data_IF_926009119352
#
_entry.id   IF_926009119352
#
_cell.length_a   1.000
_cell.length_b   1.000
_cell.length_c   1.000
_cell.angle_alpha   90.00
_cell.angle_beta   90.00
_cell.angle_gamma   90.00
#
_symmetry.space_group_name_H-M   'P 1'
#
loop_
_entity.id
_entity.type
_entity.pdbx_description
1 polymer ?
#
# COMPACT_ATOMS: atom_id res chain seq x y z
N UNK A 1 -46.36 -30.92 23.09
CA UNK A 1 -45.78 -30.12 22.57
C UNK A 1 -44.24 -30.50 21.77
N UNK A 2 -44.18 -30.42 20.44
CA UNK A 2 -43.49 -30.53 19.88
C UNK A 2 -43.28 -29.60 18.85
N UNK A 3 -42.37 -28.13 19.15
CA UNK A 3 -42.31 -27.05 18.44
C UNK A 3 -40.72 -27.55 17.06
N UNK A 4 -41.16 -27.90 15.88
CA UNK A 4 -40.69 -28.61 14.83
C UNK A 4 -40.14 -26.77 14.50
N UNK A 5 -39.20 -26.11 14.73
CA UNK A 5 -38.37 -25.12 14.13
C UNK A 5 -37.60 -25.24 12.94
N UNK A 6 -38.87 -24.86 12.12
CA UNK A 6 -38.77 -24.83 10.52
C UNK A 6 -37.84 -23.11 10.58
N UNK A 7 -36.80 -23.57 10.74
CA UNK A 7 -35.97 -22.59 9.52
C UNK A 7 -35.73 -22.85 8.53
N UNK A 8 -36.71 -21.47 7.71
CA UNK A 8 -36.39 -21.82 6.30
C UNK A 8 -35.48 -21.04 6.48
N UNK A 9 -34.02 -21.48 5.51
CA UNK A 9 -33.01 -21.07 4.91
C UNK A 9 -34.11 -20.44 3.56
N UNK A 10 -34.29 -18.58 3.91
CA UNK A 10 -34.83 -18.11 2.50
C UNK A 10 -33.14 -18.09 1.95
N UNK A 11 -32.94 -19.38 0.61
CA UNK A 11 -32.20 -18.92 -0.18
C UNK A 11 -32.04 -17.94 -1.08
N UNK A 12 -31.22 -16.75 -1.04
CA UNK A 12 -31.22 -15.65 -1.14
C UNK A 12 -31.22 -15.44 -2.86
N UNK A 13 -32.37 -15.41 -3.32
CA UNK A 13 -32.70 -15.74 -4.89
C UNK A 13 -32.13 -14.63 -5.45
N UNK A 14 -30.44 -14.34 -5.61
CA UNK A 14 -30.09 -13.30 -6.41
C UNK A 14 -30.32 -13.88 -7.70
N UNK A 15 -31.20 -12.75 -8.35
CA UNK A 15 -31.20 -12.85 -9.73
C UNK A 15 -30.33 -11.91 -10.85
N UNK A 16 -29.37 -13.26 -10.88
CA UNK A 16 -27.69 -12.65 -11.62
C UNK A 16 -29.29 -12.22 -13.75
N UNK A 17 -29.66 -12.66 -13.86
CA UNK A 17 -29.96 -12.84 -15.35
C UNK A 17 -30.22 -11.30 -15.99
N UNK A 18 -29.81 -10.27 -14.57
CA UNK A 18 -30.53 -8.86 -15.70
C UNK A 18 -29.21 -8.32 -15.12
N UNK A 19 -28.36 -8.44 -15.11
CA UNK A 19 -26.96 -7.30 -14.75
C UNK A 19 -27.07 -6.49 -15.67
N UNK A 20 -26.72 -5.51 -15.41
CA UNK A 20 -26.11 -5.00 -16.38
C UNK A 20 -24.41 -4.89 -16.92
N UNK A 21 -24.29 -4.77 -18.27
CA UNK A 21 -23.26 -4.86 -18.88
C UNK A 21 -21.95 -4.51 -18.55
N UNK A 22 -22.20 -2.94 -17.75
CA UNK A 22 -21.61 -1.80 -17.01
C UNK A 22 -21.20 -2.43 -15.81
N UNK A 23 -22.06 -2.97 -14.83
CA UNK A 23 -21.88 -3.59 -13.64
C UNK A 23 -20.66 -4.89 -13.60
N UNK A 24 -21.13 -5.58 -14.74
CA UNK A 24 -20.25 -7.04 -14.98
C UNK A 24 -19.26 -6.55 -15.12
N UNK A 25 -18.55 -5.05 -16.01
CA UNK A 25 -17.60 -4.75 -16.30
C UNK A 25 -16.62 -4.62 -15.20
N UNK A 26 -17.31 -3.68 -14.26
CA UNK A 26 -16.97 -3.37 -13.34
C UNK A 26 -16.45 -4.24 -12.15
N UNK A 27 -17.54 -5.30 -11.50
CA UNK A 27 -16.90 -6.52 -11.01
C UNK A 27 -15.50 -7.49 -11.19
N UNK A 28 -15.59 -7.39 -12.77
CA UNK A 28 -14.41 -7.71 -13.28
C UNK A 28 -12.97 -6.82 -12.65
N UNK A 29 -13.47 -5.57 -12.89
CA UNK A 29 -12.51 -4.24 -12.31
C UNK A 29 -12.41 -5.17 -11.12
N UNK A 30 -13.01 -4.56 -10.15
CA UNK A 30 -13.05 -5.19 -8.27
C UNK A 30 -12.68 -6.00 -7.70
N UNK A 31 -12.69 -7.31 -9.14
CA UNK A 31 -12.36 -8.57 -8.77
C UNK A 31 -10.07 -8.39 -8.74
N UNK A 32 -9.87 -7.83 -9.94
CA UNK A 32 -8.51 -7.87 -10.21
C UNK A 32 -8.12 -7.26 -9.45
N UNK A 33 -8.82 -5.81 -8.66
CA UNK A 33 -8.80 -5.05 -7.51
C UNK A 33 -8.18 -5.65 -6.01
N UNK A 34 -9.19 -6.83 -5.62
CA UNK A 34 -8.99 -7.49 -5.03
C UNK A 34 -7.26 -8.13 -4.30
N UNK A 35 -7.45 -8.78 -5.71
CA UNK A 35 -6.49 -9.93 -5.99
C UNK A 35 -4.95 -8.88 -5.98
N UNK A 36 -4.75 -7.80 -6.54
CA UNK A 36 -3.79 -6.90 -6.44
C UNK A 36 -3.21 -6.55 -5.66
N UNK A 37 -4.79 -5.80 -4.70
CA UNK A 37 -4.93 -5.47 -3.11
C UNK A 37 -3.96 -6.67 -2.10
N UNK A 38 -4.74 -7.92 -2.37
CA UNK A 38 -4.06 -9.47 -2.02
C UNK A 38 -2.36 -9.19 -1.80
N UNK A 39 -1.88 -9.04 -3.39
CA UNK A 39 -0.42 -8.84 -3.34
C UNK A 39 0.51 -7.98 -2.50
N UNK A 40 -0.36 -6.84 -2.55
CA UNK A 40 -0.06 -5.99 -1.77
C UNK A 40 0.20 -5.79 -0.41
N UNK A 41 -0.79 -6.53 0.32
CA UNK A 41 -0.55 -7.43 1.82
C UNK A 41 0.37 -8.43 1.82
N UNK A 42 0.76 -8.85 0.59
CA UNK A 42 1.79 -9.89 0.69
C UNK A 42 3.32 -9.24 0.87
N UNK A 43 3.44 -7.67 0.20
CA UNK A 43 4.02 -7.46 -0.13
C UNK A 43 4.71 -6.75 1.25
N UNK A 44 3.75 -6.16 1.68
CA UNK A 44 3.87 -5.76 2.84
C UNK A 44 4.39 -6.33 4.06
N UNK A 45 4.24 -7.71 4.11
CA UNK A 45 4.45 -8.98 5.15
C UNK A 45 5.87 -9.45 5.01
N UNK A 46 6.27 -9.12 3.72
CA UNK A 46 7.71 -9.62 3.19
C UNK A 46 8.48 -8.45 4.13
N UNK A 47 8.30 -7.15 3.03
CA UNK A 47 8.78 -5.95 4.03
C UNK A 47 9.52 -5.84 5.21
N UNK A 48 8.09 -6.21 6.11
CA UNK A 48 8.70 -6.66 7.60
C UNK A 48 9.14 -7.68 8.32
N UNK A 49 8.95 -8.68 7.20
CA UNK A 49 10.42 -9.99 7.90
C UNK A 49 11.61 -9.53 7.06
N UNK A 50 11.86 -8.46 6.22
CA UNK A 50 12.88 -8.01 5.57
C UNK A 50 13.61 -6.89 6.95
N UNK A 51 12.93 -6.14 7.61
CA UNK A 51 13.15 -5.21 8.44
C UNK A 51 13.42 -6.42 9.73
N UNK A 52 13.29 -7.39 9.93
CA UNK A 52 13.23 -8.68 11.58
C UNK A 52 14.49 -9.10 10.66
N UNK A 53 15.10 -9.47 10.06
CA UNK A 53 16.16 -9.88 9.34
C UNK A 53 17.00 -8.90 9.31
N UNK A 54 16.88 -7.45 9.04
CA UNK A 54 18.06 -6.61 9.44
C UNK A 54 18.44 -6.46 10.60
N UNK A 55 17.29 -6.80 11.78
CA UNK A 55 17.64 -6.23 13.17
C UNK A 55 18.62 -7.58 13.45
N UNK A 56 18.18 -8.77 12.84
CA UNK A 56 19.16 -9.68 13.41
C UNK A 56 20.55 -9.54 12.49
N UNK A 57 20.79 -9.43 11.49
CA UNK A 57 21.97 -9.33 10.69
C UNK A 57 22.53 -7.69 11.64
N UNK A 58 21.88 -6.23 12.34
CA UNK A 58 22.57 -5.87 13.09
C UNK A 58 23.31 -6.49 14.36
N UNK A 59 22.06 -7.87 14.86
CA UNK A 59 23.00 -8.19 16.11
C UNK A 59 23.84 -9.09 16.20
N UNK A 60 23.82 -10.18 15.00
CA UNK A 60 24.62 -10.73 14.80
C UNK A 60 26.34 -10.52 14.32
N UNK A 61 26.63 -9.68 14.18
CA UNK A 61 27.69 -8.84 13.34
C UNK A 61 29.09 -10.04 13.49
N UNK A 62 29.08 -10.95 12.50
CA UNK A 62 30.30 -11.38 11.85
C UNK A 62 30.79 -10.93 11.15
N UNK A 63 31.81 -9.79 11.42
CA UNK A 63 32.37 -9.37 10.52
C UNK A 63 33.36 -9.87 8.68
N UNK A 64 32.16 -10.63 8.50
CA UNK A 64 33.06 -11.70 7.08
C UNK A 64 31.97 -12.44 6.16
N UNK A 65 30.81 -11.12 5.67
CA UNK A 65 29.80 -11.99 5.07
C UNK A 65 30.33 -10.74 3.76
N UNK A 66 31.27 -11.58 2.72
CA UNK A 66 31.48 -11.09 1.46
C UNK A 66 30.34 -11.42 0.24
N UNK A 67 29.23 -11.35 0.98
CA UNK A 67 27.98 -11.26 0.25
C UNK A 67 26.95 -10.28 0.05
N UNK A 68 26.60 -9.56 1.00
CA UNK A 68 25.82 -8.34 1.07
C UNK A 68 24.94 -8.72 2.85
N UNK A 69 24.42 -8.14 3.26
CA UNK A 69 23.33 -8.71 4.39
C UNK A 69 21.87 -9.01 3.24
N UNK A 70 21.66 -10.59 4.35
CA UNK A 70 20.23 -10.98 3.57
C UNK A 70 18.97 -10.21 3.60
N UNK A 71 19.16 -8.91 4.90
CA UNK A 71 17.64 -8.21 4.57
C UNK A 71 18.02 -7.60 3.29
N UNK A 72 19.06 -6.76 2.48
CA UNK A 72 19.17 -6.43 1.62
C UNK A 72 18.69 -6.34 -0.04
N UNK A 73 18.92 -8.20 0.09
CA UNK A 73 18.57 -8.89 -1.17
C UNK A 73 17.03 -9.05 -1.05
N UNK A 74 16.42 -9.11 0.33
CA UNK A 74 15.01 -9.18 0.45
C UNK A 74 13.85 -8.37 -0.37
N UNK A 75 14.95 -7.04 0.32
CA UNK A 75 14.39 -5.48 0.30
C UNK A 75 14.50 -5.37 -1.43
N UNK A 76 15.00 -6.20 -2.68
CA UNK A 76 15.20 -5.93 -3.77
C UNK A 76 14.16 -6.75 -4.00
N UNK A 77 14.68 -7.88 -4.16
CA UNK A 77 12.94 -8.36 -4.23
C UNK A 77 11.62 -7.87 -4.01
N UNK A 78 11.18 -7.83 -3.11
CA UNK A 78 10.13 -6.63 -2.29
C UNK A 78 9.70 -5.33 -2.75
N UNK A 79 10.83 -4.70 -3.16
CA UNK A 79 10.35 -3.70 -4.06
C UNK A 79 10.01 -3.70 -5.71
N UNK A 80 10.78 -4.94 -5.99
CA UNK A 80 10.48 -5.55 -7.21
C UNK A 80 8.81 -5.45 -7.16
N UNK A 81 8.20 -6.04 -6.68
CA UNK A 81 6.96 -7.06 -6.33
C UNK A 81 5.78 -5.82 -6.39
N UNK A 82 6.20 -4.73 -4.91
CA UNK A 82 5.53 -3.50 -4.99
C UNK A 82 5.14 -2.73 -6.26
N UNK A 83 6.59 -2.42 -7.47
CA UNK A 83 6.40 -1.67 -8.58
C UNK A 83 5.31 -2.73 -9.54
N UNK A 84 5.49 -4.20 -9.36
CA UNK A 84 4.51 -4.84 -10.22
C UNK A 84 2.86 -4.61 -9.64
N UNK A 85 2.84 -4.75 -8.23
CA UNK A 85 1.93 -4.41 -7.85
C UNK A 85 0.75 -3.14 -8.59
N UNK A 86 1.64 -2.13 -7.81
CA UNK A 86 0.70 -0.76 -8.05
C UNK A 86 1.07 -0.32 -9.85
N UNK A 87 1.80 -1.35 -10.17
CA UNK A 87 1.01 -1.26 -12.30
C UNK A 87 0.09 -1.50 -12.22
N UNK A 88 -0.05 -2.73 -11.88
CA UNK A 88 -1.49 -3.03 -12.09
C UNK A 88 -2.42 -2.25 -11.50
N UNK A 89 -2.43 -1.99 -10.15
CA UNK A 89 -3.48 -1.04 -9.63
C UNK A 89 -3.27 0.27 -10.53
N UNK A 90 -2.49 0.75 -10.70
CA UNK A 90 -2.48 2.05 -11.95
C UNK A 90 -3.30 1.74 -13.44
N UNK A 91 -3.39 0.42 -13.80
CA UNK A 91 -3.74 -0.02 -14.90
C UNK A 91 -5.20 -0.02 -14.57
N UNK A 92 -6.23 -0.55 -13.46
CA UNK A 92 -7.31 -1.06 -12.92
C UNK A 92 -8.05 0.38 -12.88
N UNK A 93 -6.96 1.13 -12.26
CA UNK A 93 -7.75 2.64 -12.10
C UNK A 93 -7.93 3.41 -13.68
N UNK A 94 -6.89 3.74 -14.23
CA UNK A 94 -6.95 3.91 -15.35
C UNK A 94 -8.38 3.44 -16.48
N UNK A 95 -8.31 2.35 -16.69
CA UNK A 95 -9.24 1.28 -17.20
C UNK A 95 -11.01 1.94 -16.50
N UNK A 96 -10.69 2.30 -15.34
CA UNK A 96 -12.55 2.69 -14.51
C UNK A 96 -12.34 3.98 -15.04
N UNK A 97 -11.08 4.99 -15.05
CA UNK A 97 -11.34 6.36 -15.27
C UNK A 97 -12.18 6.23 -16.73
N UNK A 98 -11.65 5.37 -17.84
CA UNK A 98 -11.69 5.86 -19.18
C UNK A 98 -13.42 5.29 -19.35
N UNK A 99 -13.72 4.23 -18.07
CA UNK A 99 -15.29 3.71 -18.55
C UNK A 99 -15.95 4.85 -17.95
N UNK A 100 -15.47 5.45 -16.84
CA UNK A 100 -16.60 6.83 -16.18
C UNK A 100 -16.63 8.04 -17.59
N UNK A 101 -15.70 8.27 -17.72
CA UNK A 101 -15.62 9.19 -19.31
C UNK A 101 -16.47 8.80 -20.16
N UNK A 102 -16.37 7.85 -20.46
CA UNK A 102 -17.75 7.26 -21.39
C UNK A 102 -18.90 7.65 -21.46
N UNK A 103 -19.17 6.92 -20.09
CA UNK A 103 -20.77 7.21 -19.42
C UNK A 103 -20.81 8.73 -18.75
N UNK A 104 -20.24 9.47 -18.73
CA UNK A 104 -20.25 11.06 -18.68
C UNK A 104 -20.16 11.89 -19.84
N UNK A 105 -19.59 11.30 -20.88
CA UNK A 105 -20.00 11.90 -21.99
C UNK A 105 -21.12 11.43 -22.66
N UNK A 106 -21.88 10.39 -22.22
CA UNK A 106 -23.59 9.82 -22.46
C UNK A 106 -24.21 10.08 -21.77
N UNK A 107 -23.80 11.54 -20.75
CA UNK A 107 -24.79 12.29 -19.89
C UNK A 107 -25.42 11.07 -18.51
N UNK A 108 -24.76 10.31 -18.33
CA UNK A 108 -25.01 9.42 -17.40
C UNK A 108 -24.99 10.12 -15.88
N UNK A 109 -24.30 10.75 -15.41
CA UNK A 109 -23.80 11.69 -14.71
C UNK A 109 -23.14 12.85 -15.01
N UNK A 110 -22.91 14.17 -13.75
CA UNK A 110 -22.18 15.47 -14.11
C UNK A 110 -21.26 15.75 -13.62
N UNK A 111 -21.18 15.15 -12.20
CA UNK A 111 -19.85 15.43 -11.28
C UNK A 111 -18.16 15.27 -12.32
N UNK A 112 -17.53 15.89 -11.68
CA UNK A 112 -16.01 15.70 -11.92
C UNK A 112 -15.37 14.56 -11.51
N UNK A 113 -14.60 14.12 -12.80
CA UNK A 113 -13.62 13.13 -12.51
C UNK A 113 -12.21 13.06 -12.15
N UNK A 114 -12.10 14.11 -11.43
CA UNK A 114 -10.66 14.77 -11.04
C UNK A 114 -10.72 14.38 -9.75
N UNK A 115 -11.16 13.50 -9.10
CA UNK A 115 -10.68 12.59 -8.10
C UNK A 115 -9.90 11.76 -8.26
N UNK A 116 -10.25 10.89 -9.48
CA UNK A 116 -10.26 9.88 -10.05
C UNK A 116 -8.73 9.79 -10.70
N UNK A 117 -8.34 11.46 -11.19
CA UNK A 117 -6.93 11.74 -11.50
C UNK A 117 -6.25 12.09 -10.36
N UNK A 118 -6.65 12.16 -9.48
CA UNK A 118 -5.67 12.18 -8.03
C UNK A 118 -5.42 10.59 -7.79
N UNK A 119 -6.47 9.81 -7.34
CA UNK A 119 -5.94 8.25 -6.78
C UNK A 119 -5.45 7.87 -8.34
N UNK A 120 -5.24 8.09 -9.70
CA UNK A 120 -4.12 7.54 -10.85
C UNK A 120 -2.62 7.70 -10.19
N UNK A 121 -2.80 9.54 -9.98
CA UNK A 121 -1.76 9.89 -9.80
C UNK A 121 -0.91 9.70 -8.56
N UNK A 122 -2.18 8.69 -7.21
CA UNK A 122 -1.07 8.32 -6.41
C UNK A 122 -0.52 7.34 -6.49
N UNK A 123 -1.29 6.32 -7.32
CA UNK A 123 -0.78 5.18 -7.92
C UNK A 123 0.25 5.09 -8.57
N UNK A 124 0.60 5.97 -9.63
CA UNK A 124 1.71 6.39 -10.12
C UNK A 124 2.67 6.45 -9.63
N UNK A 125 2.85 7.86 -8.37
CA UNK A 125 3.70 8.06 -7.35
C UNK A 125 4.35 6.77 -6.71
N UNK A 126 3.03 6.09 -6.27
CA UNK A 126 3.29 4.64 -5.39
C UNK A 126 4.77 4.05 -6.02
N UNK A 127 4.35 3.25 -7.74
CA UNK A 127 5.17 3.23 -8.23
C UNK A 127 6.59 3.70 -8.56
N UNK A 128 7.02 4.98 -8.59
CA UNK A 128 8.05 6.01 -8.33
C UNK A 128 8.67 5.49 -6.91
N UNK A 129 7.99 5.36 -5.71
CA UNK A 129 8.53 5.02 -4.53
C UNK A 129 8.90 4.20 -4.51
N UNK A 130 8.16 2.61 -5.03
CA UNK A 130 9.45 1.05 -5.07
C UNK A 130 10.75 1.36 -5.95
N UNK A 131 10.43 2.34 -7.04
CA UNK A 131 11.64 2.42 -7.50
C UNK A 131 12.51 2.54 -7.05
N UNK A 132 12.19 4.19 -6.23
CA UNK A 132 13.56 4.70 -5.54
C UNK A 132 13.83 3.52 -4.02
N UNK A 133 13.25 2.85 -3.87
CA UNK A 133 14.03 1.76 -2.77
C UNK A 133 14.48 0.34 -3.43
N UNK A 134 14.02 -0.18 -4.73
CA UNK A 134 15.09 -1.10 -5.55
C UNK A 134 15.94 -0.35 -5.85
N UNK A 135 16.07 0.98 -6.03
CA UNK A 135 17.90 1.52 -6.19
C UNK A 135 18.54 1.42 -5.05
N UNK A 136 17.94 2.13 -3.80
CA UNK A 136 18.27 2.22 -2.71
C UNK A 136 19.03 1.20 -1.70
N UNK A 137 18.15 0.04 -2.47
CA UNK A 137 18.28 -1.63 -1.79
C UNK A 137 19.33 -2.08 -2.60
N UNK A 138 19.70 -1.73 -4.05
CA UNK A 138 20.84 -1.85 -4.66
C UNK A 138 21.91 -1.37 -4.08
N UNK A 139 22.09 0.10 -3.99
CA UNK A 139 23.21 0.36 -3.07
C UNK A 139 23.37 0.23 -2.08
N UNK A 140 22.69 -0.39 -1.35
CA UNK A 140 23.06 -0.77 0.11
C UNK A 140 23.71 -2.46 -0.38
N UNK A 141 23.44 -3.31 -1.16
CA UNK A 141 23.86 -4.38 -1.88
C UNK A 141 25.04 -4.35 -2.01
N UNK A 142 25.28 -3.36 -3.41
CA UNK A 142 26.74 -3.05 -3.76
C UNK A 142 27.72 -2.54 -2.69
N UNK A 143 27.38 -2.14 -1.41
CA UNK A 143 28.24 -1.68 -0.37
C UNK A 143 29.28 -2.25 -0.15
N UNK A 144 30.89 -1.57 0.29
CA UNK A 144 32.13 -2.19 0.46
C UNK A 144 31.64 -2.81 2.36
N UNK A 145 31.90 -4.08 1.88
CA UNK A 145 31.40 -4.95 3.36
C UNK A 145 32.91 -4.64 4.87
N UNK A 146 33.64 -3.66 4.41
CA UNK A 146 34.85 -3.22 5.24
C UNK A 146 34.55 -2.15 6.03
N UNK A 147 33.63 -1.53 6.14
CA UNK A 147 33.20 -0.29 6.35
C UNK A 147 32.43 -0.16 7.80
N UNK A 148 30.99 -0.53 7.54
CA UNK A 148 29.70 -0.19 9.27
C UNK A 148 30.90 -1.18 10.35
N UNK A 149 31.43 -1.06 10.70
CA UNK A 149 32.02 -1.76 12.01
C UNK A 149 30.96 -0.67 13.09
N UNK A 150 29.58 -1.15 13.40
CA UNK A 150 28.93 -0.58 14.56
C UNK A 150 29.82 -0.55 15.85
N UNK A 151 30.67 -0.98 15.72
CA UNK A 151 32.06 -0.53 16.37
C UNK A 151 32.07 0.45 18.08
N UNK A 152 30.89 1.15 17.72
CA UNK A 152 30.12 2.16 19.12
C UNK A 152 29.04 1.19 19.50
N UNK A 153 28.98 0.35 20.31
CA UNK A 153 27.66 0.15 21.10
C UNK A 153 26.72 1.11 20.67
N UNK A 154 26.71 1.99 21.27
CA UNK A 154 25.54 3.55 21.58
C UNK A 154 25.47 3.48 20.10
N UNK A 155 25.76 3.71 19.08
CA UNK A 155 25.42 3.58 17.75
C UNK A 155 24.77 2.83 17.22
N UNK A 156 25.12 1.48 17.69
CA UNK A 156 24.39 -0.45 17.44
C UNK A 156 23.37 -0.08 18.12
N UNK A 157 22.76 0.30 18.98
CA UNK A 157 21.76 0.51 20.10
C UNK A 157 20.74 1.51 19.31
N UNK A 158 20.70 2.49 19.21
CA UNK A 158 20.13 3.65 18.06
C UNK A 158 19.84 3.33 17.19
N UNK A 159 20.20 2.50 16.31
CA UNK A 159 20.14 1.70 15.11
C UNK A 159 19.28 0.81 15.03
N UNK A 160 19.29 -0.45 16.43
CA UNK A 160 18.36 -1.24 16.61
C UNK A 160 16.85 -0.93 17.51
N UNK A 161 17.17 0.38 17.84
CA UNK A 161 15.60 1.43 18.20
C UNK A 161 15.26 1.63 16.82
N UNK A 162 15.49 2.20 16.05
CA UNK A 162 15.07 2.91 14.77
C UNK A 162 14.42 1.75 13.98
N UNK A 163 15.07 0.68 13.98
CA UNK A 163 14.56 -0.46 13.23
C UNK A 163 13.54 -1.60 13.39
N UNK A 164 13.38 -1.55 15.07
CA UNK A 164 12.10 -1.74 16.19
C UNK A 164 10.96 -0.47 16.01
N UNK A 165 11.54 0.18 15.39
CA UNK A 165 10.29 1.64 15.19
C UNK A 165 10.15 1.22 13.89
N UNK A 166 11.09 1.13 12.94
CA UNK A 166 9.92 0.77 11.56
C UNK A 166 9.36 -0.49 11.71
N UNK A 167 9.65 -1.40 12.32
CA UNK A 167 9.18 -2.70 12.45
C UNK A 167 7.68 -2.59 13.04
N UNK A 168 7.37 -1.58 14.02
CA UNK A 168 5.84 -1.23 14.63
C UNK A 168 5.50 -0.55 13.71
N UNK A 169 6.03 0.35 13.05
CA UNK A 169 5.27 1.16 11.72
C UNK A 169 4.77 0.35 10.93
N UNK A 170 5.19 -1.14 10.61
CA UNK A 170 4.16 -1.84 9.46
C UNK A 170 3.10 -2.44 10.22
N UNK A 171 2.95 -2.15 11.27
CA UNK A 171 1.78 -2.90 11.77
C UNK A 171 0.45 -1.73 11.36
N UNK A 172 0.84 -0.53 11.76
CA UNK A 172 0.36 -0.01 11.27
C UNK A 172 -0.23 -0.07 9.30
N UNK A 173 0.74 -0.10 9.12
CA UNK A 173 0.53 -0.11 7.31
C UNK A 173 -0.22 -1.70 6.86
N UNK A 174 -0.32 -2.77 7.81
CA UNK A 174 -1.21 -3.86 7.66
C UNK A 174 -2.43 -3.31 8.06
N UNK A 175 -2.82 -2.88 8.85
CA UNK A 175 -4.07 -1.90 9.20
C UNK A 175 -4.33 -1.31 7.71
N UNK A 176 -3.64 -0.23 7.66
CA UNK A 176 -4.35 0.20 6.01
C UNK A 176 -4.40 -0.46 5.02
N UNK A 177 -3.51 -1.75 4.83
CA UNK A 177 -3.88 -2.76 3.92
C UNK A 177 -5.17 -3.36 3.47
N UNK A 178 -5.32 -3.74 5.06
CA UNK A 178 -6.43 -4.35 5.25
C UNK A 178 -7.81 -3.45 5.04
N UNK A 179 -7.63 -2.66 6.00
CA UNK A 179 -8.99 -1.49 5.57
C UNK A 179 -9.48 -1.60 3.61
N UNK A 180 -8.33 -1.08 2.99
CA UNK A 180 -8.10 -1.56 1.74
C UNK A 180 -8.50 -1.96 0.66
N UNK A 181 -8.19 -3.33 1.37
CA UNK A 181 -8.88 -4.94 0.71
C UNK A 181 -10.23 -4.12 1.78
N UNK A 182 -10.65 -4.16 2.51
CA UNK A 182 -12.31 -4.07 3.02
C UNK A 182 -13.20 -3.06 2.41
N UNK A 183 -12.62 -2.14 1.84
CA UNK A 183 -12.62 -1.43 1.08
C UNK A 183 -13.34 -1.55 -0.57
N UNK A 184 -12.25 -2.93 -1.43
CA UNK A 184 -12.59 -3.06 -2.15
C UNK A 184 -13.32 -4.22 -2.63
N UNK A 185 -13.67 -4.91 -1.31
CA UNK A 185 -14.32 -5.94 -0.93
C UNK A 185 -16.26 -4.93 -0.44
N UNK A 186 -16.25 -3.91 -0.18
CA UNK A 186 -17.36 -3.21 0.42
C UNK A 186 -17.38 -2.63 -1.23
N UNK A 187 -17.15 -2.25 -2.23
CA UNK A 187 -17.19 -1.87 -3.71
C UNK A 187 -18.09 -3.13 -4.49
N UNK A 188 -17.82 -4.54 -4.16
CA UNK A 188 -18.39 -5.31 -4.56
C UNK A 188 -19.72 -5.27 -4.04
N UNK A 189 -20.11 -5.44 -2.54
CA UNK A 189 -21.51 -5.68 -2.23
C UNK A 189 -22.04 -4.36 -2.54
N UNK A 190 -21.78 -3.25 -2.66
CA UNK A 190 -22.07 -2.16 -3.18
C UNK A 190 -23.06 -2.46 -4.67
N UNK A 191 -22.08 -3.14 -5.34
CA UNK A 191 -22.46 -3.44 -6.95
C UNK A 191 -23.60 -4.41 -6.85
N UNK A 192 -23.40 -5.30 -6.34
CA UNK A 192 -23.94 -6.83 -5.85
C UNK A 192 -25.74 -5.70 -5.33
N UNK A 193 -25.84 -5.11 -4.39
CA UNK A 193 -26.54 -5.06 -3.59
C UNK A 193 -28.01 -4.36 -4.83
N UNK A 194 -27.61 -3.90 -5.88
CA UNK A 194 -28.34 -3.05 -6.91
C UNK A 194 -29.55 -3.91 -7.21
N UNK A 195 -29.06 -5.70 -7.44
CA UNK A 195 -29.68 -7.05 -8.06
C UNK A 195 -30.32 -7.59 -6.78
N UNK A 196 -30.16 -7.03 -5.53
CA UNK A 196 -30.25 -8.56 -4.44
C UNK A 196 -31.48 -7.15 -3.87
N UNK A 197 -32.89 -7.81 -4.22
CA UNK A 197 -33.91 -7.11 -3.47
C UNK A 197 -34.60 -7.28 -2.25
N UNK A 198 -33.65 -8.16 -1.30
CA UNK A 198 -34.09 -8.49 0.24
C UNK A 198 -32.88 -7.40 0.96
N UNK A 199 -31.55 -7.27 0.00
CA UNK A 199 -30.89 -6.04 0.77
C UNK A 199 -31.40 -5.14 1.45
N UNK A 200 -31.15 -4.45 2.62
CA UNK A 200 -31.63 -3.73 3.15
C UNK A 200 -30.27 -2.10 3.13
N UNK A 201 -31.11 -0.90 2.84
CA UNK A 201 -30.14 0.36 2.60
C UNK A 201 -28.98 0.43 4.10
N UNK A 202 -29.62 -0.36 5.21
CA UNK A 202 -28.70 -0.03 6.31
C UNK A 202 -27.79 -1.22 6.17
N UNK A 203 -27.36 -2.20 5.37
CA UNK A 203 -26.61 -2.92 5.08
C UNK A 203 -25.68 -2.94 4.17
N UNK A 204 -26.35 -1.88 3.25
CA UNK A 204 -24.80 -1.29 1.97
C UNK A 204 -23.89 -0.70 3.16
N UNK A 205 -22.71 -1.11 2.27
CA UNK A 205 -21.75 -0.34 3.28
C UNK A 205 -21.74 1.04 2.35
N UNK A 206 -20.68 2.36 3.27
CA UNK A 206 -19.88 2.95 2.71
C UNK A 206 -18.42 2.52 2.35
N UNK A 207 -17.77 2.21 0.94
CA UNK A 207 -16.53 1.41 0.73
C UNK A 207 -15.67 2.61 0.41
N UNK A 208 -16.35 4.31 0.33
CA UNK A 208 -15.77 5.72 0.34
C UNK A 208 -14.70 5.70 2.39
N UNK A 209 -15.56 5.92 3.04
CA UNK A 209 -14.94 5.72 4.17
C UNK A 209 -13.70 4.94 4.54
N UNK A 210 -13.88 3.63 4.33
CA UNK A 210 -13.21 2.56 4.57
C UNK A 210 -11.88 3.02 3.67
N UNK A 211 -11.72 3.31 2.47
CA UNK A 211 -10.95 3.49 1.56
C UNK A 211 -9.61 4.97 2.27
N UNK A 212 -11.14 5.92 2.48
CA UNK A 212 -9.91 6.99 3.80
C UNK A 212 -9.36 6.34 4.61
N UNK A 213 -10.74 6.09 5.59
CA UNK A 213 -9.49 5.40 6.31
C UNK A 213 -8.24 5.00 6.02
N UNK A 214 -7.80 3.69 5.08
CA UNK A 214 -6.57 3.17 4.69
C UNK A 214 -5.72 4.12 4.31
N UNK A 215 -5.96 4.88 3.60
CA UNK A 215 -4.90 5.89 2.86
C UNK A 215 -4.60 6.86 4.25
N UNK A 216 -5.38 7.61 5.12
CA UNK A 216 -4.70 8.18 6.74
C UNK A 216 -3.78 7.36 7.06
N UNK A 217 -4.21 6.02 7.18
CA UNK A 217 -3.26 5.13 7.82
C UNK A 217 -1.85 5.08 6.97
N UNK A 218 -1.87 4.96 5.77
CA UNK A 218 -0.84 5.16 4.62
C UNK A 218 0.17 6.24 5.31
N UNK A 219 -0.70 7.54 4.94
CA UNK A 219 -0.03 8.64 5.09
C UNK A 219 1.05 8.67 6.65
N UNK A 220 -0.03 8.14 7.72
CA UNK A 220 0.97 8.11 9.14
C UNK A 220 2.07 7.35 8.89
N UNK A 221 1.94 6.32 8.51
CA UNK A 221 3.19 5.10 8.43
C UNK A 221 3.69 5.17 7.41
N UNK A 222 3.63 6.18 6.48
CA UNK A 222 4.91 6.41 5.68
C UNK A 222 5.78 7.89 6.29
N UNK A 223 5.05 9.19 6.72
CA UNK A 223 5.82 9.51 8.08
C UNK A 223 6.69 9.21 8.39
N UNK A 224 6.11 8.58 9.72
CA UNK A 224 6.38 7.43 10.76
C UNK A 224 8.15 6.91 10.22
N UNK A 225 7.96 5.83 8.82
CA UNK A 225 9.50 5.64 8.35
C UNK A 225 10.45 6.72 7.80
N UNK A 226 10.03 7.63 7.47
CA UNK A 226 10.32 9.14 6.47
C UNK A 226 11.14 9.78 7.69
N UNK A 227 10.32 9.81 9.11
CA UNK A 227 11.25 10.18 10.06
C UNK A 227 12.51 8.98 11.00
N UNK A 228 12.11 8.12 10.62
CA UNK A 228 12.94 7.01 10.87
C UNK A 228 14.16 6.67 10.15
N UNK A 229 14.06 7.07 8.32
CA UNK A 229 14.57 6.68 7.56
C UNK A 229 16.14 8.62 7.89
N UNK A 230 15.46 9.66 7.74
CA UNK A 230 16.37 10.78 8.55
C UNK A 230 16.94 10.77 9.68
N UNK A 231 16.47 10.00 10.91
CA UNK A 231 17.06 9.49 11.84
C UNK A 231 18.37 8.72 11.71
N UNK A 232 18.04 7.67 10.79
CA UNK A 232 19.35 6.40 10.51
C UNK A 232 20.22 7.18 9.67
N UNK A 233 20.11 8.07 9.00
CA UNK A 233 21.14 9.13 7.95
C UNK A 233 21.78 9.99 8.68
N UNK A 234 21.29 10.67 9.44
CA UNK A 234 21.89 11.61 10.59
C UNK A 234 23.14 10.47 11.32
N UNK A 235 22.36 9.22 12.26
CA UNK A 235 23.29 8.42 12.99
C UNK A 235 24.56 8.19 11.35
N UNK A 236 24.02 7.69 10.24
CA UNK A 236 25.80 7.09 9.44
C UNK A 236 26.25 8.76 9.00
N UNK A 237 25.73 9.74 8.58
CA UNK A 237 26.85 11.10 8.79
C UNK A 237 27.24 10.94 9.93
N UNK A 238 27.55 10.83 11.03
CA UNK A 238 28.27 11.24 12.19
C UNK A 238 28.96 10.55 12.73
N UNK A 239 28.53 9.22 11.80
CA UNK A 239 29.41 7.97 11.97
C UNK A 239 30.82 7.54 11.28
N UNK A 240 30.99 8.79 9.90
CA UNK A 240 31.68 8.33 8.50
C UNK A 240 32.93 8.98 9.26
N UNK A 241 33.76 7.78 9.59
CA UNK A 241 35.17 8.05 9.82
C UNK A 241 36.04 8.65 8.50
N UNK A 242 36.74 9.65 8.25
CA UNK A 242 37.41 10.08 7.46
C UNK A 242 38.09 9.39 6.69
N UNK A 243 37.84 7.84 6.50
CA UNK A 243 38.97 6.59 5.89
C UNK A 243 38.32 5.81 4.89
N UNK A 244 36.43 5.72 5.35
CA UNK A 244 35.99 4.74 5.08
C UNK A 244 34.80 5.57 4.12
N UNK A 245 34.88 5.15 2.67
CA UNK A 245 34.03 5.64 1.57
C UNK A 245 32.61 4.87 1.70
N UNK A 246 31.57 5.79 2.58
CA UNK A 246 30.18 5.12 2.57
C UNK A 246 29.41 5.62 2.08
N UNK A 247 29.80 6.16 0.63
CA UNK A 247 29.23 6.22 -0.55
C UNK A 247 27.76 5.55 -0.79
N UNK A 248 27.95 4.10 -1.04
CA UNK A 248 26.95 3.14 -1.57
C UNK A 248 25.98 3.51 0.14
N UNK A 249 25.94 2.88 0.97
CA UNK A 249 25.29 3.37 2.18
C UNK A 249 24.54 4.84 2.43
N UNK A 250 24.94 5.81 2.09
CA UNK A 250 24.26 7.05 2.13
C UNK A 250 23.76 7.38 0.99
N UNK A 251 24.16 6.64 -0.31
CA UNK A 251 23.12 7.11 -1.29
C UNK A 251 21.83 6.65 -1.35
N UNK A 252 21.82 5.02 -0.46
CA UNK A 252 20.80 4.09 -0.11
C UNK A 252 19.99 4.63 0.77
N UNK A 253 20.39 5.40 1.31
CA UNK A 253 19.55 5.87 2.60
C UNK A 253 18.74 7.22 1.74
N UNK A 254 19.74 7.98 1.17
CA UNK A 254 18.73 9.38 0.66
C UNK A 254 17.87 8.59 -0.41
N UNK A 255 18.04 7.74 -1.14
CA UNK A 255 16.66 7.10 -2.06
C UNK A 255 15.67 6.90 -0.88
N UNK A 256 15.93 5.85 0.13
CA UNK A 256 14.97 5.61 0.81
C UNK A 256 14.39 6.78 1.25
N UNK A 257 14.97 7.94 2.05
CA UNK A 257 14.19 8.61 1.92
C UNK A 257 13.22 9.62 1.14
N UNK A 258 13.69 9.25 -0.03
CA UNK A 258 13.21 10.37 -1.40
C UNK A 258 12.14 9.51 -1.73
N UNK A 259 12.41 8.21 -1.57
CA UNK A 259 10.90 7.00 -2.07
C UNK A 259 9.80 7.54 -0.54
N UNK A 260 10.29 7.65 0.35
CA UNK A 260 9.06 7.82 1.34
C UNK A 260 8.71 9.26 1.48
N UNK A 261 8.89 10.15 0.80
CA UNK A 261 8.74 11.64 0.76
C UNK A 261 7.70 11.45 -0.37
N UNK A 262 7.99 11.21 -1.38
CA UNK A 262 7.08 10.55 -2.60
C UNK A 262 5.97 10.21 -2.53
N UNK A 263 5.95 9.24 -1.20
CA UNK A 263 5.37 8.15 -0.37
C UNK A 263 4.05 8.93 0.19
N UNK A 264 4.65 10.11 1.01
CA UNK A 264 3.92 10.68 1.91
C UNK A 264 2.88 12.11 0.65
N UNK A 265 3.20 11.97 0.16
CA UNK A 265 2.73 12.92 -1.61
C UNK A 265 1.81 12.08 -2.11
N UNK A 266 2.33 10.77 -2.58
CA UNK A 266 1.16 9.91 -3.19
C UNK A 266 0.20 9.62 -2.52
N UNK A 267 -0.12 9.62 -1.05
CA UNK A 267 -1.20 9.15 -0.36
C UNK A 267 -1.99 10.28 0.42
N UNK A 268 -1.59 12.01 0.21
CA UNK A 268 -2.07 12.84 0.15
C UNK A 268 -3.00 13.25 -1.08
N UNK A 269 -2.41 12.57 -2.40
CA UNK A 269 -3.52 12.93 -3.50
C UNK A 269 -4.05 11.79 -3.44
N UNK A 270 -4.09 10.32 -2.97
CA UNK A 270 -4.90 9.34 -2.81
C UNK A 270 -6.07 10.04 -2.15
N UNK A 271 -6.03 10.46 -0.80
CA UNK A 271 -6.66 10.81 0.12
C UNK A 271 -7.66 11.59 0.04
N UNK A 272 -6.95 13.01 -0.76
CA UNK A 272 -8.11 13.90 -1.11
C UNK A 272 -8.72 13.35 -2.20
N UNK A 273 -8.69 12.26 -3.18
CA UNK A 273 -9.15 12.04 -4.12
C UNK A 273 -10.26 10.78 -3.66
N UNK A 274 -10.24 10.26 -2.78
CA UNK A 274 -11.55 9.73 -1.80
C UNK A 274 -12.14 10.56 -1.08
N UNK A 275 -11.78 11.70 -0.54
CA UNK A 275 -12.83 12.26 0.40
C UNK A 275 -13.52 13.26 -0.43
N UNK A 276 -12.75 13.40 -1.60
CA UNK A 276 -14.07 14.08 -2.76
C UNK A 276 -15.01 13.22 -3.04
N UNK A 277 -14.81 11.80 -3.19
CA UNK A 277 -15.88 10.56 -3.65
C UNK A 277 -16.48 10.80 -2.84
N UNK A 278 -16.53 10.21 -1.04
CA UNK A 278 -17.37 10.52 -0.32
C UNK A 278 -18.20 11.28 -0.07
N UNK A 279 -17.73 12.09 -0.62
CA UNK A 279 -18.71 13.48 -0.88
C UNK A 279 -19.89 13.87 -1.83
N UNK A 280 -19.96 12.49 -2.45
CA UNK A 280 -20.74 12.09 -3.25
C UNK A 280 -22.39 11.18 -2.99
N UNK A 281 -23.04 11.14 -3.37
CA UNK A 281 -24.09 11.02 -2.86
C UNK A 281 -23.76 9.53 -2.84
N UNK A 282 -24.56 8.26 -1.89
CA UNK A 282 -24.49 7.00 -1.94
C UNK A 282 -24.85 5.93 -2.55
N UNK A 283 -25.58 6.41 -4.04
CA UNK A 283 -26.70 5.66 -4.54
C UNK A 283 -26.12 5.73 -6.43
N UNK A 284 -24.36 5.79 -6.33
CA UNK A 284 -24.00 5.65 -7.65
C UNK A 284 -22.76 4.88 -7.82
N UNK A 285 -22.33 4.20 -8.69
CA UNK A 285 -20.92 3.45 -8.13
C UNK A 285 -19.67 3.67 -8.76
N UNK A 286 -19.31 3.43 -7.71
CA UNK A 286 -17.83 2.92 -7.81
C UNK A 286 -16.76 3.84 -7.00
N UNK A 287 -15.36 3.19 -6.13
CA UNK A 287 -14.31 4.04 -5.43
C UNK A 287 -13.26 3.15 -6.03
N UNK A 288 -12.18 3.96 -6.55
CA UNK A 288 -11.16 3.65 -7.26
C UNK A 288 -10.22 3.51 -5.80
N UNK A 289 -10.08 1.66 -5.71
CA UNK A 289 -8.54 1.76 -5.07
C UNK A 289 -7.78 1.25 -6.23
#
# INVERSE_FOLDING_TARGET
MSHKLKKKKKECSFDFSNISKGDIDELNLIYFQVNTVGLLVYADLMYYFAVITAINDVMTENGSQRNGFKSDRLLIKYSTLGVWVYIYLTMINIIRYKTMQIRKAAGKFKFSLMPNLFIITGSILNIVIYLYFYQGANEFLSRDVGGLSFSNDNNKNRILALLNAQKNTMIIRFYADYLFFKASIESMIVVESKYNKEMKESEIPNPDITAINSQFLYLVSRTMIWQIAMKRLEIVINSIDAQTSYSGFLNGEILFIRGNLYGIIANIFAFIGFSEISNRNNIQPIFGG
#
